data_IF_193764933666
#
_entry.id   IF_193764933666
#
_cell.length_a   1.000
_cell.length_b   1.000
_cell.length_c   1.000
_cell.angle_alpha   90.00
_cell.angle_beta   90.00
_cell.angle_gamma   90.00
#
_symmetry.space_group_name_H-M   'P 1'
#
loop_
_entity.id
_entity.type
_entity.pdbx_description
1 polymer ?
#
# COMPACT_ATOMS: atom_id res chain seq x y z
N UNK A 1 -34.51 -10.86 6.30
CA UNK A 1 -33.91 -9.55 6.65
C UNK A 1 -32.08 -10.04 6.15
N UNK A 2 -31.36 -9.68 5.40
CA UNK A 2 -29.90 -9.36 5.07
C UNK A 2 -29.06 -9.23 6.39
N UNK A 3 -28.96 -10.12 6.69
CA UNK A 3 -27.32 -9.95 8.04
C UNK A 3 -26.47 -9.64 7.52
N UNK A 4 -25.65 -8.55 7.32
CA UNK A 4 -24.72 -7.34 7.50
C UNK A 4 -23.72 -8.27 8.13
N UNK A 5 -22.72 -8.73 8.22
CA UNK A 5 -21.35 -8.44 9.32
C UNK A 5 -20.17 -7.65 9.29
N UNK A 6 -20.31 -6.40 9.57
CA UNK A 6 -18.76 -5.67 9.36
C UNK A 6 -18.15 -5.53 10.42
N UNK A 7 -16.42 -5.84 10.18
CA UNK A 7 -15.54 -5.38 11.20
C UNK A 7 -14.36 -4.19 10.35
N UNK A 8 -13.93 -3.39 11.35
CA UNK A 8 -12.93 -2.76 11.18
C UNK A 8 -11.67 -2.99 11.76
N UNK A 9 -10.57 -2.60 11.07
CA UNK A 9 -9.46 -3.18 11.49
C UNK A 9 -7.91 -2.88 11.24
N UNK A 10 -7.24 -2.60 11.88
CA UNK A 10 -5.83 -1.20 11.67
C UNK A 10 -4.65 -1.50 10.73
N UNK A 11 -4.60 -3.07 10.62
CA UNK A 11 -3.40 -3.32 9.69
C UNK A 11 -3.91 -4.72 8.66
N UNK A 12 -3.60 -4.88 7.54
CA UNK A 12 -3.43 -6.03 6.68
C UNK A 12 -2.69 -6.20 6.37
N UNK A 13 -2.25 -7.97 6.39
CA UNK A 13 -1.12 -8.58 5.86
C UNK A 13 -1.06 -8.78 4.49
N UNK A 14 -0.42 -8.63 3.84
CA UNK A 14 -0.20 -8.21 2.67
C UNK A 14 0.09 -9.96 2.35
N UNK A 15 0.80 -10.50 0.26
CA UNK A 15 0.74 -11.82 0.48
C UNK A 15 2.60 -11.22 0.09
N UNK A 16 3.13 -12.28 0.77
CA UNK A 16 4.86 -12.18 1.01
C UNK A 16 5.28 -10.93 2.43
N UNK A 17 4.51 -11.56 3.34
CA UNK A 17 5.30 -10.88 5.00
C UNK A 17 5.01 -9.75 4.91
N UNK A 18 4.72 -8.73 4.17
CA UNK A 18 4.72 -7.59 4.57
C UNK A 18 3.08 -6.91 5.44
N UNK A 19 2.75 -6.25 5.90
CA UNK A 19 1.99 -5.48 6.52
C UNK A 19 1.48 -4.17 5.94
N UNK A 20 0.52 -4.05 5.57
CA UNK A 20 -0.19 -2.40 5.41
C UNK A 20 -0.60 -2.00 6.80
N UNK A 21 -0.53 -1.33 7.01
CA UNK A 21 -1.21 -0.53 8.47
C UNK A 21 -1.66 0.44 8.26
N UNK A 22 -3.02 1.43 8.77
CA UNK A 22 -3.79 1.55 8.66
C UNK A 22 -3.67 3.52 9.41
N UNK A 23 -3.81 4.96 8.99
CA UNK A 23 -4.24 5.77 9.64
C UNK A 23 -5.23 5.29 11.43
N UNK A 24 -6.26 5.04 10.77
CA UNK A 24 -6.83 4.29 12.46
C UNK A 24 -6.10 3.56 12.97
N UNK A 25 -5.55 2.90 12.96
CA UNK A 25 -4.61 1.70 14.04
C UNK A 25 -3.48 2.31 14.41
N UNK A 26 -2.53 3.44 13.79
CA UNK A 26 -1.64 4.29 14.28
C UNK A 26 -1.78 5.31 14.17
N UNK A 27 -2.35 6.47 15.23
CA UNK A 27 -2.23 7.84 14.83
C UNK A 27 -1.31 8.17 14.47
N UNK A 28 -1.16 9.70 13.76
CA UNK A 28 0.09 10.01 13.37
C UNK A 28 0.96 11.08 14.71
N UNK A 29 0.19 10.98 15.71
CA UNK A 29 0.50 11.69 17.11
C UNK A 29 1.75 10.06 17.90
N UNK A 30 1.58 9.28 17.21
CA UNK A 30 2.53 8.12 17.88
C UNK A 30 4.08 7.52 17.17
N UNK A 31 5.02 9.35 17.68
CA UNK A 31 6.28 9.44 17.12
C UNK A 31 7.05 8.63 18.13
N UNK A 32 7.49 7.53 17.86
CA UNK A 32 8.19 7.20 17.78
C UNK A 32 8.77 5.75 16.70
N UNK A 33 9.85 6.11 15.91
CA UNK A 33 10.62 5.52 14.91
C UNK A 33 9.94 4.31 14.08
N UNK A 34 8.83 3.97 14.01
CA UNK A 34 7.96 3.06 13.17
C UNK A 34 8.49 3.04 11.72
N UNK A 35 8.86 2.26 11.18
CA UNK A 35 8.33 3.14 9.25
C UNK A 35 7.02 2.78 9.22
N UNK A 36 6.69 3.99 8.38
CA UNK A 36 4.55 4.05 8.46
C UNK A 36 4.37 3.59 7.19
N UNK A 37 4.10 2.21 7.33
CA UNK A 37 3.86 1.18 6.11
C UNK A 37 2.19 1.13 5.51
N UNK A 38 2.21 2.62 5.46
CA UNK A 38 0.86 3.18 5.23
C UNK A 38 0.83 3.76 3.82
N UNK A 39 1.72 3.98 3.19
CA UNK A 39 1.46 4.11 1.24
C UNK A 39 1.70 2.70 0.84
N UNK A 40 0.71 2.51 -0.05
CA UNK A 40 0.90 1.38 -1.22
C UNK A 40 0.53 2.04 -2.51
N UNK A 41 0.69 0.76 -3.42
CA UNK A 41 0.65 1.30 -5.01
C UNK A 41 -0.40 -0.12 -4.96
N UNK A 42 -1.45 0.27 -5.90
CA UNK A 42 -2.34 -0.96 -6.27
C UNK A 42 -2.82 -0.52 -7.93
N UNK A 43 -3.24 -1.21 -8.55
CA UNK A 43 -3.92 -1.55 -9.92
C UNK A 43 -5.12 -1.04 -9.93
N UNK A 44 -5.20 -0.17 -11.08
CA UNK A 44 -7.10 0.34 -11.40
C UNK A 44 -7.50 -0.77 -11.38
N UNK A 45 -9.40 -0.55 -11.16
CA UNK A 45 -10.02 -1.89 -10.88
C UNK A 45 -10.50 -1.63 -12.20
N UNK A 46 -10.54 -0.54 -13.10
CA UNK A 46 -10.96 -0.27 -13.93
C UNK A 46 -10.55 -1.35 -15.66
N UNK A 47 -9.61 -1.74 -15.37
CA UNK A 47 -8.53 -2.43 -16.42
C UNK A 47 -7.80 -1.66 -17.17
N UNK A 48 -7.86 -0.25 -16.67
CA UNK A 48 -6.95 1.22 -17.56
C UNK A 48 -5.80 0.77 -17.16
N UNK A 49 -4.63 0.82 -18.05
CA UNK A 49 -3.20 0.58 -18.01
C UNK A 49 -2.64 2.11 -16.59
N UNK A 50 -2.27 1.70 -15.50
CA UNK A 50 -2.17 3.07 -14.60
C UNK A 50 -2.19 2.51 -13.03
N UNK A 51 -1.50 3.31 -12.27
CA UNK A 51 -1.45 2.27 -10.73
C UNK A 51 -1.83 3.85 -9.99
N UNK A 52 -2.82 3.16 -8.76
CA UNK A 52 -3.29 3.97 -8.07
C UNK A 52 -2.30 4.02 -6.73
N UNK A 53 -1.94 5.35 -6.02
CA UNK A 53 -0.97 5.30 -4.78
C UNK A 53 -1.80 6.02 -4.09
N UNK A 54 -1.22 5.73 -2.50
CA UNK A 54 -2.23 6.39 -1.30
C UNK A 54 -1.62 6.22 -0.43
N UNK A 55 -2.61 6.40 1.01
CA UNK A 55 -2.17 6.23 1.89
C UNK A 55 -3.70 5.70 2.84
N UNK A 56 -2.96 4.11 3.14
CA UNK A 56 -4.76 4.01 3.99
C UNK A 56 -5.06 4.35 5.12
N UNK A 57 -6.63 4.06 5.27
CA UNK A 57 -7.19 5.23 6.46
C UNK A 57 -7.75 3.74 7.17
N UNK A 58 -8.15 2.54 6.51
CA UNK A 58 -8.65 2.03 7.46
C UNK A 58 -8.97 0.76 6.52
N UNK A 59 -9.02 -0.61 7.51
CA UNK A 59 -9.64 -2.18 6.90
C UNK A 59 -10.95 -2.26 7.16
N UNK A 60 -11.57 -3.13 6.30
CA UNK A 60 -12.89 -3.63 6.57
C UNK A 60 -13.59 -5.34 5.77
N UNK A 61 -13.68 -6.06 6.63
CA UNK A 61 -14.34 -7.09 6.74
C UNK A 61 -15.71 -7.01 6.62
N UNK A 62 -16.21 -7.68 5.40
CA UNK A 62 -17.75 -6.93 4.98
C UNK A 62 -17.88 -8.49 4.69
N UNK A 63 -19.28 -9.09 5.37
CA UNK A 63 -19.80 -10.02 5.40
C UNK A 63 -20.88 -9.97 4.26
N UNK A 64 -21.44 -10.77 2.81
CA UNK A 64 -22.63 -10.36 2.60
C UNK A 64 -22.69 -11.59 2.05
N UNK A 65 -24.11 -12.27 2.13
CA UNK A 65 -23.90 -13.49 1.00
C UNK A 65 -23.52 -14.95 1.57
N UNK A 66 -22.66 -14.55 2.82
CA UNK A 66 -21.57 -16.32 2.68
C UNK A 66 -20.28 -15.47 2.26
N UNK A 67 -20.34 -14.68 1.33
CA UNK A 67 -18.82 -14.16 1.07
C UNK A 67 -18.76 -12.95 1.84
N UNK A 68 -16.80 -13.40 1.89
CA UNK A 68 -16.34 -12.04 3.08
C UNK A 68 -15.77 -10.88 2.04
N UNK A 69 -15.94 -10.17 1.83
CA UNK A 69 -15.07 -9.23 1.12
C UNK A 69 -13.94 -8.33 1.71
N UNK A 70 -12.87 -8.07 1.53
CA UNK A 70 -12.13 -7.22 2.23
C UNK A 70 -11.75 -5.68 1.35
N UNK A 71 -12.28 -4.51 2.07
CA UNK A 71 -12.39 -3.21 1.99
C UNK A 71 -11.13 -2.38 2.52
N UNK A 72 -9.99 -1.94 1.53
CA UNK A 72 -9.44 -0.44 2.42
C UNK A 72 -10.08 0.65 1.91
N UNK A 73 -10.21 1.78 3.09
CA UNK A 73 -10.41 2.81 2.76
C UNK A 73 -9.22 3.77 2.69
N UNK A 74 -9.07 4.64 1.92
CA UNK A 74 -7.66 5.21 1.70
C UNK A 74 -7.98 6.97 1.05
N UNK A 75 -6.69 7.55 1.27
CA UNK A 75 -6.47 8.68 0.70
C UNK A 75 -5.73 8.46 -0.66
N UNK A 76 -6.97 8.74 -2.22
CA UNK A 76 -5.54 8.97 -3.23
C UNK A 76 -4.65 10.09 -3.45
N UNK A 77 -3.66 9.56 -3.80
CA UNK A 77 -2.76 11.02 -4.83
C UNK A 77 -3.24 11.28 -5.39
N UNK A 78 -2.90 12.52 -5.54
CA UNK A 78 -3.76 12.98 -7.14
C UNK A 78 -2.51 13.57 -7.73
N UNK A 79 -3.18 14.63 -8.85
CA UNK A 79 -1.94 14.48 -9.89
C UNK A 79 -0.68 14.07 -9.77
N UNK A 80 -0.83 12.77 -10.19
CA UNK A 80 0.17 11.42 -10.28
C UNK A 80 0.80 11.76 -11.50
N UNK A 81 2.07 12.14 -11.63
CA UNK A 81 3.46 11.76 -12.86
C UNK A 81 4.22 11.56 -13.02
N UNK A 82 4.67 11.00 -14.00
CA UNK A 82 6.22 10.37 -13.97
C UNK A 82 7.07 11.39 -14.57
N UNK A 83 7.59 12.53 -14.02
CA UNK A 83 8.69 13.43 -14.89
C UNK A 83 9.97 12.74 -15.44
N UNK A 84 10.22 11.39 -14.56
CA UNK A 84 11.54 10.75 -15.43
C UNK A 84 10.56 9.21 -15.11
N UNK A 85 11.35 8.17 -15.78
CA UNK A 85 10.88 7.21 -16.14
C UNK A 85 10.81 5.89 -14.90
N UNK A 86 11.34 6.66 -13.34
CA UNK A 86 11.82 5.58 -12.71
C UNK A 86 11.02 6.75 -11.35
N UNK A 87 10.94 8.16 -11.61
CA UNK A 87 10.21 8.94 -10.59
C UNK A 87 9.03 9.08 -10.65
N UNK A 88 8.15 8.69 -9.63
CA UNK A 88 6.47 8.97 -9.67
C UNK A 88 6.70 9.93 -8.57
N UNK A 89 5.46 11.26 -8.40
CA UNK A 89 5.28 11.87 -7.61
C UNK A 89 3.92 12.33 -8.06
N UNK A 90 3.40 12.83 -7.08
CA UNK A 90 1.99 13.66 -6.72
C UNK A 90 1.31 14.38 -5.71
N UNK A 91 0.45 14.76 -5.40
CA UNK A 91 -0.01 15.67 -4.82
C UNK A 91 -0.71 14.97 -3.50
N UNK A 92 -0.82 15.33 -2.11
CA UNK A 92 -2.37 15.05 -1.34
C UNK A 92 -3.38 16.00 -1.86
N UNK A 93 -4.52 15.17 -1.46
CA UNK A 93 -5.51 15.87 -1.86
C UNK A 93 -5.28 17.02 -0.80
N UNK A 94 -6.06 18.44 -1.26
CA UNK A 94 -6.30 19.87 -0.20
C UNK A 94 -7.75 19.23 0.77
N UNK A 95 -8.23 18.76 0.47
CA UNK A 95 -9.20 17.83 1.55
C UNK A 95 -9.70 16.25 1.60
N UNK A 96 -9.82 16.01 2.85
CA UNK A 96 -9.87 14.42 3.09
C UNK A 96 -10.71 13.62 1.71
N UNK A 97 -10.48 13.90 0.96
CA UNK A 97 -10.75 12.88 -0.47
C UNK A 97 -10.56 11.22 0.43
N UNK A 98 -11.41 10.26 0.61
CA UNK A 98 -11.49 9.34 1.29
C UNK A 98 -12.15 8.30 -0.37
N UNK A 99 -11.39 7.34 -0.49
CA UNK A 99 -11.82 6.68 -1.57
C UNK A 99 -11.68 4.73 -1.13
N UNK A 100 -12.55 4.31 -1.87
CA UNK A 100 -12.40 2.49 -1.01
C UNK A 100 -12.07 2.04 -2.62
N UNK A 101 -11.30 0.38 -1.99
CA UNK A 101 -10.83 -0.47 -3.35
C UNK A 101 -11.30 -1.84 -2.37
N UNK A 102 -11.03 -3.34 -2.76
CA UNK A 102 -10.64 -4.40 -2.63
C UNK A 102 -9.30 -4.19 -2.37
N UNK A 103 -9.27 -5.04 -1.26
CA UNK A 103 -7.76 -5.17 -0.80
C UNK A 103 -6.57 -5.87 -2.21
N UNK A 104 -7.12 -6.83 -2.52
CA UNK A 104 -6.92 -7.50 -3.61
C UNK A 104 -5.88 -7.09 -4.87
N UNK A 105 -6.55 -5.49 -4.79
CA UNK A 105 -5.75 -4.42 -6.14
C UNK A 105 -4.59 -4.02 -5.35
N UNK A 106 -4.34 -3.83 -4.16
CA UNK A 106 -2.57 -3.34 -3.56
C UNK A 106 -1.49 -4.28 -3.81
N UNK A 107 -1.03 -3.80 -4.87
CA UNK A 107 0.51 -4.72 -4.96
C UNK A 107 1.59 -4.87 -4.37
N UNK A 108 2.06 -3.19 -3.78
CA UNK A 108 3.25 -3.18 -2.87
C UNK A 108 3.19 -2.09 -2.25
N UNK A 109 3.80 -2.34 -0.75
CA UNK A 109 4.23 -1.40 -0.25
C UNK A 109 5.16 -0.34 -0.80
N UNK A 110 5.04 1.00 -0.37
CA UNK A 110 6.09 1.98 -1.01
C UNK A 110 6.64 2.87 0.09
N UNK A 111 7.32 3.65 -0.09
CA UNK A 111 7.75 4.47 0.63
C UNK A 111 7.37 6.13 0.47
N UNK A 112 7.20 7.48 0.56
CA UNK A 112 7.43 8.85 0.23
C UNK A 112 8.56 9.36 0.92
N UNK A 113 8.43 10.06 0.27
CA UNK A 113 9.21 11.34 0.39
C UNK A 113 8.87 12.68 0.25
N UNK A 114 8.99 13.67 0.56
CA UNK A 114 8.67 14.94 1.04
C UNK A 114 9.39 16.04 0.69
N UNK A 115 9.65 16.91 -0.57
CA UNK A 115 10.56 17.96 -0.97
C UNK A 115 9.63 18.74 0.01
N UNK A 116 10.53 19.90 0.30
CA UNK A 116 10.18 21.34 0.81
C UNK A 116 9.24 22.05 -0.49
N UNK A 117 8.41 20.96 -1.42
CA UNK A 117 7.10 21.23 -2.41
C UNK A 117 6.40 20.92 -1.83
N UNK A 118 5.09 21.17 -2.27
CA UNK A 118 3.56 20.36 -2.33
C UNK A 118 3.96 19.53 -3.14
N UNK A 119 4.91 18.85 -3.75
CA UNK A 119 4.64 17.30 -4.35
C UNK A 119 5.27 16.15 -3.34
N UNK A 120 4.80 15.13 -3.58
CA UNK A 120 5.03 14.05 -2.74
C UNK A 120 5.50 12.61 -3.38
N UNK A 121 6.95 12.65 -3.45
CA UNK A 121 7.56 11.29 -4.38
C UNK A 121 7.55 10.54 -3.88
N UNK A 122 6.86 9.50 -4.53
CA UNK A 122 7.01 7.80 -4.37
C UNK A 122 8.40 6.97 -4.40
N UNK A 123 8.57 6.35 -3.57
CA UNK A 123 9.95 5.35 -3.29
C UNK A 123 9.53 4.08 -3.51
N UNK A 124 9.86 3.41 -4.72
CA UNK A 124 9.77 2.17 -5.18
C UNK A 124 10.96 1.37 -5.27
N UNK A 125 10.74 0.14 -4.85
CA UNK A 125 11.66 -0.38 -5.76
C UNK A 125 12.48 -0.42 -6.86
N UNK A 126 13.75 0.00 -7.38
CA UNK A 126 14.28 -0.54 -8.69
C UNK A 126 13.99 -1.59 -9.46
N UNK A 127 13.48 -1.19 -10.64
CA UNK A 127 12.84 -2.34 -11.45
C UNK A 127 14.11 -2.53 -12.06
N UNK A 128 15.27 -2.88 -12.12
CA UNK A 128 16.36 -3.57 -12.34
C UNK A 128 16.22 -4.70 -11.19
N UNK A 129 15.90 -4.61 -10.00
CA UNK A 129 15.41 -5.50 -8.96
C UNK A 129 14.66 -6.28 -9.33
N UNK A 130 13.97 -6.27 -10.01
CA UNK A 130 12.84 -7.61 -10.58
C UNK A 130 13.96 -8.78 -11.96
N UNK A 131 14.92 -8.09 -12.19
CA UNK A 131 15.86 -9.12 -12.99
C UNK A 131 17.28 -9.81 -12.45
N UNK A 132 17.17 -10.01 -10.89
CA UNK A 132 18.14 -10.41 -10.04
C UNK A 132 17.49 -11.97 -10.06
N UNK A 133 18.67 -12.49 -9.97
CA UNK A 133 18.51 -14.01 -8.90
C UNK A 133 18.55 -14.08 -7.26
N UNK A 134 17.91 -15.24 -7.19
CA UNK A 134 17.70 -15.48 -5.69
C UNK A 134 19.05 -15.15 -5.32
N UNK A 135 20.20 -15.75 -5.50
CA UNK A 135 21.48 -15.42 -5.31
C UNK A 135 22.14 -13.77 -5.50
N UNK A 136 21.81 -13.15 -6.52
CA UNK A 136 22.34 -11.82 -6.53
C UNK A 136 21.72 -11.15 -5.75
N UNK A 137 20.09 -11.32 -4.88
CA UNK A 137 18.86 -10.53 -4.16
C UNK A 137 19.66 -10.85 -2.47
N UNK A 138 20.76 -11.99 -2.58
CA UNK A 138 21.01 -12.41 -1.36
C UNK A 138 20.37 -12.92 -0.56
N UNK A 139 19.16 -13.59 -1.25
CA UNK A 139 18.63 -14.70 -0.99
C UNK A 139 18.07 -15.91 -0.17
N UNK A 140 19.46 -16.42 -1.22
CA UNK A 140 20.03 -17.39 -1.19
C UNK A 140 20.27 -18.05 0.49
N UNK A 141 19.75 -18.39 1.30
CA UNK A 141 20.12 -18.94 2.52
C UNK A 141 20.04 -20.57 1.82
N UNK A 142 21.42 -20.40 1.49
CA UNK A 142 22.05 -21.91 1.45
C UNK A 142 21.37 -22.91 3.11
N UNK A 143 21.10 -23.70 3.06
CA UNK A 143 21.09 -24.71 4.23
C UNK A 143 21.92 -24.64 4.80
N UNK A 144 22.40 -24.12 5.88
CA UNK A 144 22.99 -24.31 7.01
C UNK A 144 22.92 -25.62 7.93
N UNK A 145 23.31 -26.84 6.92
CA UNK A 145 23.29 -28.27 7.91
C UNK A 145 24.20 -27.97 9.09
N UNK A 146 23.43 -27.55 10.50
CA UNK A 146 24.83 -27.77 11.90
C UNK A 146 24.99 -29.01 11.94
N UNK A 147 26.39 -29.40 11.63
CA UNK A 147 26.82 -30.42 12.48
C UNK A 147 26.85 -30.63 13.80
#
# INVERSE_FOLDING_TARGET
MQSWKVQCFGKWKMTGKHTLESRYGKPQSSVKSSPYHRWFEASQSNGQPGCIFGESVAFYSIGIQGQTKLIMVYIPLEKVQTPLPTVVCGKWPSSNKLAAMETVHIQSLVGIWKAGSDYVYILQKHPSLLGLTAAEYGTDLGDFEEE
#
